data_IF_984922334657
#
_entry.id   IF_984922334657
#
_cell.length_a   1.000
_cell.length_b   1.000
_cell.length_c   1.000
_cell.angle_alpha   90.00
_cell.angle_beta   90.00
_cell.angle_gamma   90.00
#
_symmetry.space_group_name_H-M   'P 1'
#
loop_
_entity.id
_entity.type
_entity.pdbx_description
1 polymer ?
#
# COMPACT_ATOMS: atom_id res chain seq x y z
N UNK A 1 6.07 17.73 -16.04
CA UNK A 1 7.04 17.21 -14.58
C UNK A 1 6.20 15.62 -14.38
N UNK A 2 7.27 14.98 -15.53
CA UNK A 2 6.95 13.35 -15.00
C UNK A 2 6.43 13.13 -13.47
N UNK A 3 5.98 11.92 -13.61
CA UNK A 3 5.46 11.49 -11.99
C UNK A 3 6.81 11.49 -10.81
N UNK A 4 7.75 10.64 -11.56
CA UNK A 4 9.05 10.50 -10.89
C UNK A 4 9.75 11.45 -10.10
N UNK A 5 9.64 12.44 -11.35
CA UNK A 5 10.71 13.71 -11.62
C UNK A 5 9.74 14.75 -10.05
N UNK A 6 8.47 14.12 -10.47
CA UNK A 6 7.38 14.78 -9.21
C UNK A 6 7.51 14.29 -7.54
N UNK A 7 7.75 12.71 -7.42
CA UNK A 7 7.73 12.20 -6.32
C UNK A 7 9.64 12.48 -5.44
N UNK A 8 10.31 12.52 -7.05
CA UNK A 8 11.74 12.18 -6.07
C UNK A 8 11.73 14.27 -5.49
N UNK A 9 10.94 15.06 -5.92
CA UNK A 9 11.18 16.86 -4.88
C UNK A 9 10.31 16.07 -3.99
N UNK A 10 9.43 15.77 -4.01
CA UNK A 10 8.71 15.85 -2.46
C UNK A 10 8.92 14.55 -1.87
N UNK A 11 9.55 14.00 -1.89
CA UNK A 11 10.56 13.18 -1.30
C UNK A 11 11.52 14.06 -0.39
N UNK A 12 12.44 14.54 -1.40
CA UNK A 12 13.58 15.42 -0.54
C UNK A 12 12.99 16.22 0.65
N UNK A 13 12.19 16.74 0.51
CA UNK A 13 11.44 17.50 1.46
C UNK A 13 10.98 17.08 2.75
N UNK A 14 11.33 15.30 2.34
CA UNK A 14 11.35 15.17 4.12
C UNK A 14 12.76 13.78 4.28
N UNK A 15 13.34 14.02 5.80
CA UNK A 15 14.33 13.24 5.86
C UNK A 15 14.17 11.46 5.98
N UNK A 16 12.70 11.07 6.39
CA UNK A 16 12.40 9.60 6.12
C UNK A 16 10.94 9.74 5.46
N UNK A 17 10.85 9.63 4.02
CA UNK A 17 9.46 10.14 3.15
C UNK A 17 8.99 8.32 3.24
N UNK A 18 7.60 8.68 3.32
CA UNK A 18 6.94 7.41 3.03
C UNK A 18 6.03 8.20 1.56
N UNK A 19 6.01 6.92 0.34
CA UNK A 19 5.37 7.03 -0.80
C UNK A 19 3.74 5.94 -0.51
N UNK A 20 2.46 6.49 -0.81
CA UNK A 20 1.46 5.31 0.06
C UNK A 20 1.01 5.23 -1.60
N UNK A 21 0.57 4.22 -2.42
CA UNK A 21 0.18 3.46 -3.56
C UNK A 21 -1.07 2.58 -3.40
N UNK A 22 -2.64 3.45 -3.22
CA UNK A 22 -3.46 3.18 -2.73
C UNK A 22 -4.33 3.12 -4.14
N UNK A 23 -5.47 2.59 -3.71
CA UNK A 23 -6.72 1.85 -4.87
C UNK A 23 -7.43 0.67 -5.14
N UNK A 24 -8.23 0.09 -5.98
CA UNK A 24 -9.18 -0.50 -6.08
C UNK A 24 -7.62 -2.34 -6.12
N UNK A 25 -8.06 -3.52 -6.24
CA UNK A 25 -7.51 -4.89 -6.45
C UNK A 25 -7.57 -4.77 -7.68
N UNK A 26 -6.35 -5.44 -8.57
CA UNK A 26 -6.35 -5.18 -9.83
C UNK A 26 -5.55 -3.67 -10.74
N UNK A 27 -5.75 -2.81 -9.76
CA UNK A 27 -5.42 -1.49 -10.42
C UNK A 27 -3.77 -1.64 -10.96
N UNK A 28 -2.92 -2.31 -10.85
CA UNK A 28 -1.18 -2.54 -10.72
C UNK A 28 -0.40 -2.07 -9.96
N UNK A 29 -0.97 -1.41 -8.42
CA UNK A 29 -0.38 -0.93 -7.55
C UNK A 29 1.49 -1.54 -7.26
N UNK A 30 1.06 -2.76 -7.13
CA UNK A 30 2.27 -3.68 -6.81
C UNK A 30 3.64 -2.94 -8.09
N UNK A 31 2.99 -3.05 -9.73
CA UNK A 31 4.12 -2.91 -10.44
C UNK A 31 4.69 -1.64 -10.46
N UNK A 32 3.71 -0.26 -10.39
CA UNK A 32 3.97 0.88 -9.88
C UNK A 32 5.01 1.10 -8.65
N UNK A 33 4.62 0.60 -7.52
CA UNK A 33 5.52 0.29 -6.44
C UNK A 33 7.06 0.05 -7.03
N UNK A 34 6.82 -0.88 -7.56
CA UNK A 34 8.54 -1.81 -7.94
C UNK A 34 8.80 -0.63 -8.94
N UNK A 35 8.24 -0.18 -9.98
CA UNK A 35 9.00 1.14 -10.82
C UNK A 35 9.14 2.29 -9.99
N UNK A 36 8.30 2.70 -9.19
CA UNK A 36 8.84 3.93 -8.30
C UNK A 36 10.37 3.38 -7.73
N UNK A 37 10.25 1.88 -6.88
CA UNK A 37 11.71 1.85 -6.21
C UNK A 37 12.96 1.96 -7.40
N UNK A 38 12.82 1.10 -8.09
CA UNK A 38 13.53 1.03 -9.27
C UNK A 38 14.70 2.60 -9.89
N UNK A 39 13.48 3.35 -9.70
CA UNK A 39 13.78 4.76 -10.29
C UNK A 39 14.36 5.59 -9.43
N UNK A 40 13.79 5.52 -7.94
CA UNK A 40 14.48 6.53 -7.11
C UNK A 40 15.78 5.75 -6.39
N UNK A 41 15.89 4.53 -6.23
CA UNK A 41 17.17 4.19 -6.11
C UNK A 41 18.14 4.66 -6.34
N UNK A 42 18.46 5.69 -7.48
CA UNK A 42 19.81 6.50 -7.43
C UNK A 42 20.35 7.75 -6.11
N UNK A 43 18.70 7.94 -5.44
CA UNK A 43 18.65 8.65 -4.58
C UNK A 43 18.24 8.20 -3.37
N UNK A 44 17.50 7.62 -2.76
CA UNK A 44 17.21 6.81 -1.75
C UNK A 44 17.12 5.21 -1.82
N UNK A 45 17.84 4.99 -0.90
CA UNK A 45 17.67 3.13 -0.50
C UNK A 45 15.90 3.28 0.29
N UNK A 46 15.49 1.93 -0.47
CA UNK A 46 14.53 1.88 -0.53
C UNK A 46 13.55 0.66 -0.08
N UNK A 47 12.56 0.15 1.16
CA UNK A 47 12.23 -0.99 1.13
C UNK A 47 10.19 -0.44 0.36
N UNK A 48 9.64 -1.69 0.21
CA UNK A 48 8.33 -1.97 -0.60
C UNK A 48 7.85 -2.98 0.93
N UNK A 49 6.73 -2.14 1.05
CA UNK A 49 5.58 -2.82 2.39
C UNK A 49 4.40 -3.12 1.65
N UNK A 50 4.16 -4.58 1.32
CA UNK A 50 2.91 -5.07 0.57
C UNK A 50 1.71 -5.14 1.65
N UNK A 51 1.39 -4.28 1.51
CA UNK A 51 -0.62 -4.25 2.66
C UNK A 51 -0.90 -5.96 2.49
N UNK A 52 -0.59 -6.68 1.38
CA UNK A 52 -1.09 -8.06 1.48
C UNK A 52 -0.41 -8.69 2.34
N UNK A 53 0.79 -8.31 2.88
CA UNK A 53 1.63 -9.31 4.19
C UNK A 53 1.21 -8.82 5.48
N UNK A 54 0.19 -7.58 5.50
CA UNK A 54 -0.48 -7.21 6.67
C UNK A 54 -1.56 -7.55 7.32
N UNK A 55 -2.62 -7.98 6.31
CA UNK A 55 -3.73 -8.63 6.04
C UNK A 55 -3.99 -9.41 6.85
N UNK A 56 -5.26 -9.37 8.42
CA UNK A 56 -5.71 -10.60 8.57
C UNK A 56 -6.54 -11.32 8.21
N UNK A 57 -6.36 -11.74 7.22
CA UNK A 57 -6.98 -12.72 5.70
C UNK A 57 -8.10 -11.58 5.39
N UNK A 58 -9.10 -12.09 4.93
CA UNK A 58 -9.77 -11.37 3.64
C UNK A 58 -10.87 -10.57 4.74
N UNK A 59 -11.44 -11.26 5.63
CA UNK A 59 -12.63 -10.84 6.71
C UNK A 59 -12.25 -9.76 7.52
N UNK A 60 -10.96 -9.95 8.10
CA UNK A 60 -10.76 -8.81 8.28
C UNK A 60 -8.95 -7.80 8.02
N UNK A 61 -9.20 -7.78 6.97
CA UNK A 61 -7.78 -7.21 6.19
C UNK A 61 -7.93 -6.12 6.56
N UNK A 62 -8.93 -4.60 6.58
CA UNK A 62 -8.77 -3.87 6.59
C UNK A 62 -9.65 -3.38 7.88
N UNK A 63 -9.20 -3.73 9.07
CA UNK A 63 -9.38 -4.30 10.17
C UNK A 63 -8.73 -2.91 11.16
N UNK A 64 -8.96 -2.69 12.57
CA UNK A 64 -8.59 -1.35 13.05
C UNK A 64 -7.05 -2.06 13.83
N UNK A 65 -6.65 -3.21 13.57
CA UNK A 65 -5.36 -3.59 13.94
C UNK A 65 -4.26 -3.55 12.47
N UNK A 66 -5.10 -3.42 11.22
CA UNK A 66 -4.02 -2.83 10.17
C UNK A 66 -3.72 -1.79 10.60
N UNK A 67 -4.81 -0.51 10.56
CA UNK A 67 -4.60 0.51 11.41
C UNK A 67 -3.02 1.09 12.16
N UNK A 68 -3.38 0.10 13.08
CA UNK A 68 -2.54 0.45 14.45
C UNK A 68 -0.97 -0.17 13.90
N UNK A 69 -1.12 -0.93 12.88
CA UNK A 69 0.31 -1.58 12.24
C UNK A 69 0.71 -0.17 11.23
N UNK A 70 -0.08 0.59 10.62
CA UNK A 70 0.18 1.26 9.60
C UNK A 70 0.77 2.44 10.64
N UNK A 71 -0.21 2.76 11.78
CA UNK A 71 0.62 4.08 12.37
C UNK A 71 1.75 3.20 13.15
N UNK A 72 2.09 2.33 13.59
CA UNK A 72 3.56 1.78 14.15
C UNK A 72 4.47 2.18 13.07
N UNK A 73 4.33 1.86 11.70
CA UNK A 73 5.34 1.41 10.74
C UNK A 73 5.95 3.28 10.63
N UNK A 74 4.42 4.18 10.24
CA UNK A 74 4.65 5.84 10.15
C UNK A 74 4.91 6.23 11.28
N UNK A 75 4.98 6.07 12.23
CA UNK A 75 5.55 6.94 13.50
C UNK A 75 7.32 6.30 13.55
N UNK A 76 7.56 5.23 13.47
CA UNK A 76 8.85 4.40 13.92
C UNK A 76 9.43 4.97 12.64
N UNK A 77 9.18 4.98 11.45
CA UNK A 77 10.22 5.27 10.36
C UNK A 77 10.33 6.46 10.29
N UNK A 78 9.03 7.60 10.51
CA UNK A 78 10.00 9.23 11.06
C UNK A 78 10.89 9.66 12.26
N UNK A 79 11.31 8.61 13.28
CA UNK A 79 11.78 8.34 14.11
C UNK A 79 13.04 7.47 13.96
N UNK A 80 13.07 7.19 13.03
CA UNK A 80 14.24 6.26 12.59
C UNK A 80 14.85 5.28 13.47
N UNK A 81 13.25 4.64 14.23
CA UNK A 81 13.54 3.53 14.70
C UNK A 81 13.64 2.43 14.15
N UNK A 82 14.07 0.97 14.54
CA UNK A 82 14.04 -0.11 13.55
C UNK A 82 12.39 -0.82 13.45
N UNK A 83 11.83 -0.96 12.53
CA UNK A 83 10.71 -1.62 12.48
C UNK A 83 10.62 -3.50 12.44
N UNK A 84 9.70 -3.94 13.20
CA UNK A 84 9.95 -5.36 13.16
C UNK A 84 8.32 -5.46 12.65
N UNK A 85 8.37 -6.36 11.79
CA UNK A 85 6.37 -6.58 10.90
C UNK A 85 6.39 -8.57 10.72
N UNK A 86 5.34 -8.63 11.85
CA UNK A 86 4.39 -10.48 10.94
C UNK A 86 4.11 -10.74 9.82
N UNK A 87 4.45 -11.08 9.26
CA UNK A 87 4.00 -11.26 8.03
C UNK A 87 2.61 -12.20 7.75
N UNK A 88 1.49 -12.18 7.15
CA UNK A 88 0.09 -12.94 6.57
C UNK A 88 0.83 -14.07 5.98
N UNK A 89 0.82 -15.23 6.30
CA UNK A 89 0.52 -16.77 5.43
C UNK A 89 -0.40 -16.78 5.15
N UNK A 90 -1.00 -16.97 3.82
CA UNK A 90 -2.71 -17.14 3.36
C UNK A 90 -2.79 -18.55 3.06
N UNK A 91 -1.74 -19.39 3.23
CA UNK A 91 -1.69 -20.58 2.59
C UNK A 91 -2.02 -21.53 3.92
N UNK A 92 -1.80 -21.07 5.21
CA UNK A 92 -2.42 -21.79 6.65
C UNK A 92 -2.69 -20.50 7.50
N UNK A 93 -3.14 -19.07 7.31
CA UNK A 93 -3.86 -18.35 7.41
C UNK A 93 -3.68 -18.12 8.91
N UNK A 94 -2.22 -17.59 9.36
CA UNK A 94 -1.36 -17.10 10.18
C UNK A 94 -0.72 -16.45 9.94
N UNK A 95 -0.30 -15.61 11.22
CA UNK A 95 1.04 -14.65 10.98
C UNK A 95 2.36 -15.16 11.43
N UNK A 96 3.51 -14.79 10.81
CA UNK A 96 5.21 -15.18 10.85
C UNK A 96 5.20 -14.39 12.46
N UNK A 97 5.95 -14.77 12.97
CA UNK A 97 7.23 -14.50 13.88
C UNK A 97 7.59 -12.82 13.41
N UNK A 98 7.61 -11.65 14.20
CA UNK A 98 8.35 -9.95 13.62
C UNK A 98 9.69 -10.50 13.26
N UNK A 99 9.98 -9.93 11.89
CA UNK A 99 10.94 -9.94 11.64
C UNK A 99 11.42 -8.14 11.86
N UNK A 100 12.81 -8.10 11.87
CA UNK A 100 13.10 -6.44 11.44
C UNK A 100 13.05 -6.26 9.67
N UNK A 101 12.09 -5.18 9.16
CA UNK A 101 12.73 -5.03 7.92
C UNK A 101 14.16 -3.86 7.32
N UNK A 102 14.75 -4.29 5.83
CA UNK A 102 15.61 -3.41 6.04
C UNK A 102 15.60 -1.46 6.35
N UNK A 103 16.29 -1.43 6.98
CA UNK A 103 16.60 0.29 7.62
C UNK A 103 16.68 1.11 5.72
N UNK A 104 15.61 1.65 5.27
CA UNK A 104 15.42 2.28 3.97
C UNK A 104 15.14 3.67 4.53
N UNK A 105 15.39 4.68 3.80
CA UNK A 105 15.40 6.01 3.21
C UNK A 105 13.86 6.11 3.28
N UNK A 106 13.33 5.76 2.48
CA UNK A 106 12.49 5.58 1.73
C UNK A 106 11.41 4.65 1.96
N UNK A 107 10.34 4.44 2.63
CA UNK A 107 9.36 3.72 3.00
C UNK A 107 8.25 3.57 1.36
N UNK A 108 7.35 2.64 0.58
CA UNK A 108 6.77 2.73 0.09
C UNK A 108 5.52 1.42 0.33
N UNK A 109 4.76 2.12 0.64
CA UNK A 109 3.43 1.48 1.26
C UNK A 109 2.35 1.01 0.03
N UNK A 110 2.38 -0.37 -0.44
CA UNK A 110 1.23 -0.70 -1.80
C UNK A 110 0.13 -1.51 -1.01
N UNK A 111 -0.61 -1.72 -1.43
CA UNK A 111 -2.19 -1.61 -1.41
C UNK A 111 -3.07 -1.33 -0.99
N UNK A 112 -4.32 -1.94 -1.09
CA UNK A 112 -5.40 -0.93 -0.87
C UNK A 112 -5.65 -0.93 0.77
N UNK A 113 -5.80 0.30 0.96
CA UNK A 113 -5.88 0.77 2.81
C UNK A 113 -4.68 1.18 3.02
N UNK A 114 -3.69 1.54 1.81
CA UNK A 114 -2.20 2.06 1.92
C UNK A 114 -2.03 3.38 2.87
N UNK A 115 -3.43 4.44 1.67
CA UNK A 115 -3.89 5.59 2.35
C UNK A 115 -4.76 6.20 3.29
N UNK A 116 -4.62 5.30 4.04
CA UNK A 116 -5.44 5.50 5.21
C UNK A 116 -5.41 7.00 6.26
N UNK A 117 -6.04 7.91 6.22
CA UNK A 117 -5.79 8.80 7.43
C UNK A 117 -5.11 9.15 8.05
N UNK A 118 -4.93 7.86 8.81
CA UNK A 118 -4.14 8.17 10.32
C UNK A 118 -2.45 7.64 9.85
N UNK A 119 -2.47 8.00 8.98
CA UNK A 119 -0.68 8.00 8.49
C UNK A 119 -0.69 9.33 7.29
N UNK A 120 -1.44 9.78 6.86
CA UNK A 120 -1.26 11.03 5.88
C UNK A 120 -0.41 11.98 6.28
N UNK A 121 -0.37 12.56 7.50
CA UNK A 121 0.51 13.24 7.30
C UNK A 121 2.28 13.21 7.98
N UNK A 122 2.86 11.60 7.69
CA UNK A 122 3.55 11.08 7.46
C UNK A 122 4.03 10.77 5.87
N UNK A 123 3.29 11.45 4.97
CA UNK A 123 3.03 10.99 3.91
C UNK A 123 3.98 11.61 2.99
N UNK A 124 5.21 11.32 2.02
CA UNK A 124 5.36 12.63 1.35
C UNK A 124 4.95 12.70 0.12
N UNK A 125 3.94 11.83 -0.36
CA UNK A 125 3.34 11.85 -1.76
C UNK A 125 1.92 10.29 -1.56
N UNK A 126 0.65 10.75 -1.96
CA UNK A 126 -0.18 9.60 -1.98
C UNK A 126 -0.19 9.66 -3.41
N UNK A 127 -0.77 8.19 -3.82
CA UNK A 127 -1.02 7.96 -5.07
C UNK A 127 -2.35 6.93 -5.33
N UNK A 128 -3.31 7.47 -5.60
CA UNK A 128 -4.25 6.81 -6.56
C UNK A 128 -4.57 6.07 -7.59
N UNK A 129 -4.40 4.96 -7.69
CA UNK A 129 -5.06 4.10 -9.22
C UNK A 129 -6.08 3.49 -9.03
N UNK A 130 -6.77 4.31 -9.70
CA UNK A 130 -8.02 4.10 -10.77
C UNK A 130 -8.59 3.29 -12.03
N UNK A 131 -8.92 1.93 -11.58
CA UNK A 131 -9.55 1.23 -12.44
C UNK A 131 -10.61 1.00 -12.73
N UNK A 132 -11.64 0.56 -13.72
CA UNK A 132 -13.16 -0.22 -13.59
C UNK A 132 -12.75 -1.10 -13.21
N UNK A 133 -13.92 -1.30 -12.19
CA UNK A 133 -13.95 -2.97 -11.25
C UNK A 133 -14.03 -3.91 -12.23
N UNK A 134 -14.93 -4.14 -13.38
CA UNK A 134 -14.69 -4.94 -14.12
C UNK A 134 -13.21 -5.38 -14.62
N UNK A 135 -12.58 -4.30 -15.10
CA UNK A 135 -11.31 -4.58 -15.78
C UNK A 135 -10.23 -4.68 -14.49
N UNK A 136 -10.76 -4.68 -13.09
CA UNK A 136 -9.47 -4.93 -12.18
C UNK A 136 -10.17 -6.34 -11.31
N UNK A 137 -10.81 -6.68 -11.74
CA UNK A 137 -11.68 -8.17 -11.10
C UNK A 137 -11.20 -9.42 -12.22
N UNK A 138 -10.97 -8.85 -13.30
CA UNK A 138 -10.63 -9.86 -14.48
C UNK A 138 -9.12 -9.92 -14.10
N UNK A 139 -8.73 -8.90 -13.99
CA UNK A 139 -6.86 -9.27 -14.27
C UNK A 139 -6.63 -9.93 -12.63
N UNK A 140 -7.27 -9.89 -11.62
CA UNK A 140 -7.27 -10.87 -10.31
C UNK A 140 -7.54 -11.89 -10.66
N UNK A 141 -8.44 -12.51 -11.15
CA UNK A 141 -9.16 -14.12 -11.50
C UNK A 141 -7.97 -14.21 -12.83
N UNK A 142 -7.62 -13.81 -13.30
CA UNK A 142 -6.32 -14.02 -14.29
C UNK A 142 -5.14 -14.31 -13.70
N UNK A 143 -5.28 -13.54 -12.71
CA UNK A 143 -3.26 -13.99 -11.86
C UNK A 143 -3.38 -15.10 -10.99
N UNK A 144 -5.02 -14.89 -9.96
CA UNK A 144 -4.85 -15.76 -8.83
C UNK A 144 -6.11 -17.06 -9.25
N UNK A 145 -6.43 -17.13 -10.19
CA UNK A 145 -7.61 -18.17 -10.43
C UNK A 145 -8.79 -17.79 -10.09
N UNK A 146 -10.02 -18.61 -10.67
CA UNK A 146 -11.16 -18.66 -10.23
C UNK A 146 -11.69 -18.87 -9.24
N UNK A 147 -10.91 -19.38 -8.71
CA UNK A 147 -11.11 -20.34 -7.06
C UNK A 147 -11.53 -19.09 -5.91
N UNK A 148 -10.75 -17.68 -6.32
CA UNK A 148 -11.28 -16.73 -5.22
C UNK A 148 -12.61 -16.36 -5.74
N UNK A 149 -13.06 -16.24 -6.92
CA UNK A 149 -14.12 -15.23 -7.29
C UNK A 149 -15.03 -14.50 -6.06
N UNK A 150 -15.59 -15.77 -5.16
CA UNK A 150 -16.66 -15.08 -3.92
C UNK A 150 -15.92 -14.41 -3.22
N UNK A 151 -14.63 -14.55 -2.91
CA UNK A 151 -13.59 -13.78 -1.89
C UNK A 151 -13.52 -12.77 -2.75
N UNK A 152 -13.19 -12.69 -3.83
CA UNK A 152 -12.84 -11.42 -4.73
C UNK A 152 -14.10 -10.30 -4.36
N UNK A 153 -15.61 -11.36 -4.97
CA UNK A 153 -16.63 -10.03 -5.07
C UNK A 153 -17.00 -9.26 -3.06
N UNK A 154 -16.75 -10.44 -2.34
CA UNK A 154 -17.12 -9.46 -0.57
C UNK A 154 -15.61 -8.48 -0.59
N UNK A 155 -14.66 -8.84 -1.10
CA UNK A 155 -13.49 -8.01 -1.22
C UNK A 155 -13.98 -6.80 -1.90
N UNK A 156 -14.41 -6.60 -3.22
CA UNK A 156 -14.60 -5.19 -3.78
C UNK A 156 -15.53 -4.34 -3.02
N UNK A 157 -17.14 -5.32 -1.98
CA UNK A 157 -17.55 -4.16 -1.40
C UNK A 157 -17.05 -3.47 0.12
N UNK A 158 -15.93 -4.73 0.11
CA UNK A 158 -14.76 -3.77 1.61
C UNK A 158 -14.25 -3.06 1.63
N UNK A 159 -13.59 -3.03 0.22
CA UNK A 159 -12.55 -1.95 -0.06
C UNK A 159 -13.35 -0.62 -0.25
N UNK A 160 -14.77 -1.15 -1.58
CA UNK A 160 -15.12 0.38 -1.58
C UNK A 160 -16.00 0.73 -0.53
N UNK A 161 -16.41 0.21 0.39
CA UNK A 161 -17.05 0.84 1.65
C UNK A 161 -15.54 1.96 2.60
N UNK A 162 -14.37 0.72 2.46
CA UNK A 162 -13.24 1.49 3.22
C UNK A 162 -12.49 2.98 2.41
N UNK A 163 -13.16 3.11 1.05
CA UNK A 163 -12.60 3.72 0.12
C UNK A 163 -13.52 5.07 0.61
N UNK A 164 -15.11 4.70 0.63
CA UNK A 164 -15.60 5.56 1.32
C UNK A 164 -15.89 6.58 2.36
N UNK A 165 -15.18 5.59 3.10
CA UNK A 165 -14.88 6.28 4.81
C UNK A 165 -13.38 6.95 4.82
N UNK A 166 -12.38 6.34 3.99
CA UNK A 166 -11.26 7.23 3.72
C UNK A 166 -11.52 8.20 3.49
N UNK A 167 -11.87 8.21 2.14
CA UNK A 167 -11.72 9.68 0.93
C UNK A 167 -10.42 9.57 0.37
N UNK A 168 -10.01 8.29 0.37
CA UNK A 168 -8.45 8.80 0.02
C UNK A 168 -8.15 8.92 -1.28
N UNK A 169 -8.84 8.56 -2.65
CA UNK A 169 -8.84 9.21 -3.98
C UNK A 169 -8.70 10.79 -3.76
N UNK A 170 -9.41 11.39 -2.89
CA UNK A 170 -9.99 12.60 -2.98
C UNK A 170 -8.87 13.55 -1.98
N UNK A 171 -8.02 12.57 -1.25
CA UNK A 171 -6.69 13.06 -0.30
C UNK A 171 -5.28 12.89 -1.07
N UNK A 172 -5.54 11.97 -2.55
CA UNK A 172 -4.68 11.90 -3.51
C UNK A 172 -3.78 12.90 -4.17
N UNK A 173 -2.65 13.12 -3.90
CA UNK A 173 -1.60 13.63 -4.56
C UNK A 173 -1.28 13.87 -6.24
N UNK A 174 -1.38 12.49 -6.66
CA UNK A 174 -1.52 11.88 -7.93
C UNK A 174 -2.74 10.69 -8.01
N UNK A 175 -3.38 11.25 -9.26
CA UNK A 175 -4.43 10.05 -9.71
C UNK A 175 -4.37 9.21 -11.03
N UNK A 176 -3.62 8.08 -11.28
CA UNK A 176 -3.54 7.52 -12.38
C UNK A 176 -4.63 6.48 -12.86
N UNK A 177 -4.84 6.18 -13.78
CA UNK A 177 -6.30 5.67 -14.32
C UNK A 177 -5.35 4.33 -15.51
N UNK A 178 -5.85 3.04 -15.30
CA UNK A 178 -5.17 2.00 -16.03
C UNK A 178 -6.29 1.12 -16.49
#
# INVERSE_FOLDING_TARGET
MDLISALLDLCKGSERPIIAIDGPAGAGKTTLASNIHLALYPNFTSTIIHMDDLYNGWDKALSVELTEVLSYIAQAHSQSQSISLSKFNWADSTFSPAEAIDDAQLIILEGVGSGQRVIREYLSALIWIEIDESKGLSRVLERDGEGIRNQMQKWLMTQEQHFALEKTENAADFVLTT
#
